data_IF_282820175916
#
_entry.id   IF_282820175916
#
_cell.length_a   1.000
_cell.length_b   1.000
_cell.length_c   1.000
_cell.angle_alpha   90.00
_cell.angle_beta   90.00
_cell.angle_gamma   90.00
#
_symmetry.space_group_name_H-M   'P 1'
#
loop_
_entity.id
_entity.type
_entity.pdbx_description
1 polymer ?
#
# COMPACT_ATOMS: atom_id res chain seq x y z
N UNK A 1 -5.89 23.66 -1.19
CA UNK A 1 -5.06 23.13 -0.39
C UNK A 1 -5.61 21.34 -0.84
N UNK A 2 -4.71 20.70 -1.58
CA UNK A 2 -5.14 19.02 -1.67
C UNK A 2 -5.19 18.35 -0.36
N UNK A 3 -5.77 17.50 0.09
CA UNK A 3 -6.00 16.95 1.43
C UNK A 3 -6.58 15.39 1.27
N UNK A 4 -5.93 14.41 1.98
CA UNK A 4 -6.98 13.32 1.59
C UNK A 4 -7.69 12.84 2.64
N UNK A 5 -8.91 12.77 2.72
CA UNK A 5 -10.18 12.75 3.21
C UNK A 5 -10.48 11.76 3.29
N UNK A 6 -10.17 10.85 2.52
CA UNK A 6 -10.92 9.43 2.44
C UNK A 6 -10.83 8.61 3.66
N UNK A 7 -11.65 9.13 4.21
CA UNK A 7 -11.88 8.50 5.81
C UNK A 7 -12.97 6.95 5.67
N UNK A 8 -12.61 5.89 6.42
CA UNK A 8 -13.66 5.28 6.53
C UNK A 8 -14.63 5.36 7.46
N UNK A 9 -16.07 4.83 6.50
CA UNK A 9 -17.53 5.08 6.74
C UNK A 9 -18.33 3.98 7.17
N UNK A 10 -19.41 3.97 8.28
CA UNK A 10 -19.72 3.22 8.64
C UNK A 10 -21.47 3.61 9.22
N UNK A 11 -22.31 3.48 8.05
CA UNK A 11 -23.65 4.06 8.95
C UNK A 11 -23.65 5.64 8.31
N UNK A 12 -22.91 5.93 7.69
CA UNK A 12 -22.43 7.52 7.41
C UNK A 12 -22.01 8.35 8.29
N UNK A 13 -21.21 7.51 9.42
CA UNK A 13 -20.08 8.02 10.20
C UNK A 13 -19.03 7.92 10.37
N UNK A 14 -17.92 8.80 10.84
CA UNK A 14 -16.82 8.78 10.18
C UNK A 14 -16.01 7.47 11.53
N UNK A 15 -15.41 6.15 10.95
CA UNK A 15 -15.06 5.35 11.91
C UNK A 15 -13.45 5.94 12.46
N UNK A 16 -12.64 6.69 11.46
CA UNK A 16 -11.45 6.84 11.69
C UNK A 16 -11.09 8.21 10.99
N UNK A 17 -10.61 8.94 12.08
CA UNK A 17 -10.36 10.48 11.81
C UNK A 17 -8.80 10.48 11.36
N UNK A 18 -8.04 9.77 11.57
CA UNK A 18 -6.85 10.22 11.16
C UNK A 18 -6.44 11.04 9.85
N UNK A 19 -6.58 10.57 8.82
CA UNK A 19 -6.11 11.49 7.79
C UNK A 19 -6.44 13.09 7.81
N UNK A 20 -7.91 13.28 8.63
CA UNK A 20 -8.48 14.55 8.99
C UNK A 20 -7.32 14.90 9.58
N UNK A 21 -7.10 14.59 11.07
CA UNK A 21 -5.97 15.05 11.86
C UNK A 21 -4.96 15.75 10.91
N UNK A 22 -4.51 14.45 10.65
CA UNK A 22 -3.21 14.63 9.50
C UNK A 22 -2.78 16.03 9.02
N UNK A 23 -3.81 16.25 8.44
CA UNK A 23 -3.80 17.79 7.20
C UNK A 23 -3.96 19.23 8.61
N UNK A 24 -4.55 19.10 9.77
CA UNK A 24 -4.55 20.23 10.16
C UNK A 24 -3.94 21.09 10.73
N UNK A 25 -2.08 20.52 10.64
CA UNK A 25 -1.11 21.33 10.80
C UNK A 25 -1.27 22.22 9.87
N UNK A 26 -1.03 21.59 8.88
CA UNK A 26 -0.99 22.44 7.38
C UNK A 26 -1.97 23.42 7.63
N UNK A 27 -3.33 23.31 7.73
CA UNK A 27 -4.46 23.86 7.54
C UNK A 27 -4.32 25.32 8.35
N UNK A 28 -4.09 24.99 9.45
CA UNK A 28 -3.77 25.24 10.77
C UNK A 28 -2.56 26.84 10.47
N UNK A 29 -1.62 26.18 10.12
CA UNK A 29 -0.30 27.06 9.69
C UNK A 29 -0.48 28.21 8.94
N UNK A 30 -1.52 27.28 7.63
CA UNK A 30 -1.94 28.60 6.83
C UNK A 30 -2.92 29.71 7.11
N UNK A 31 -3.86 29.43 8.03
CA UNK A 31 -4.40 30.09 8.64
C UNK A 31 -3.36 31.32 9.48
N UNK A 32 -2.88 31.00 10.30
CA UNK A 32 -1.97 31.65 11.36
C UNK A 32 -0.97 32.25 10.51
N UNK A 33 -0.41 31.97 9.80
CA UNK A 33 0.02 32.94 8.69
C UNK A 33 -0.66 34.10 7.89
N UNK A 34 -1.67 34.41 7.79
CA UNK A 34 -2.71 35.11 7.51
C UNK A 34 -3.25 34.93 6.08
N UNK A 35 -3.37 33.72 5.54
CA UNK A 35 -4.21 33.17 4.59
C UNK A 35 -5.75 34.07 4.44
N UNK A 36 -5.84 34.47 3.35
CA UNK A 36 -7.71 35.17 3.21
C UNK A 36 -8.63 34.00 3.22
N UNK A 37 -7.97 32.91 2.71
CA UNK A 37 -8.97 31.75 3.06
C UNK A 37 -7.88 30.17 2.62
N UNK A 38 -8.81 29.33 3.23
CA UNK A 38 -8.03 28.06 2.64
C UNK A 38 -9.73 27.12 2.00
N UNK A 39 -9.38 26.95 0.65
CA UNK A 39 -10.20 26.03 -0.09
C UNK A 39 -9.53 24.83 0.00
N UNK A 40 -10.35 23.87 0.72
CA UNK A 40 -10.19 22.44 0.41
C UNK A 40 -10.75 21.60 -0.05
N UNK A 41 -9.54 20.75 -0.92
CA UNK A 41 -10.16 19.43 -1.89
C UNK A 41 -9.30 18.11 -1.74
N UNK A 42 -10.99 17.11 -1.32
CA UNK A 42 -10.60 15.94 -1.34
C UNK A 42 -11.12 15.28 -2.55
N UNK A 43 -10.73 13.59 -2.23
CA UNK A 43 -12.28 12.80 -2.94
C UNK A 43 -12.60 11.40 -1.61
N UNK A 44 -13.65 11.28 -2.23
CA UNK A 44 -14.14 10.21 -1.45
C UNK A 44 -15.24 8.97 -1.64
N UNK A 45 -14.23 7.75 -1.68
CA UNK A 45 -15.05 6.28 -2.32
C UNK A 45 -14.47 6.59 -3.92
N UNK A 46 -14.96 5.75 -4.18
CA UNK A 46 -14.96 5.87 -6.25
C UNK A 46 -16.51 5.74 -6.48
N UNK A 47 -16.34 7.14 -6.64
CA UNK A 47 -18.12 7.41 -7.42
C UNK A 47 -18.14 7.34 -8.93
N UNK A 48 -16.82 6.95 -9.77
CA UNK A 48 -16.63 6.64 -10.75
C UNK A 48 -16.91 8.13 -11.77
N UNK A 49 -16.97 9.23 -11.44
CA UNK A 49 -17.23 10.49 -12.38
C UNK A 49 -18.74 10.89 -11.96
N UNK A 50 -19.69 10.76 -11.28
CA UNK A 50 -20.87 10.95 -11.08
C UNK A 50 -21.20 11.76 -9.44
N UNK A 51 -22.45 12.40 -9.38
CA UNK A 51 -22.60 12.73 -8.33
C UNK A 51 -23.72 11.64 -7.62
N UNK A 52 -22.71 10.78 -7.31
CA UNK A 52 -23.62 9.55 -6.66
C UNK A 52 -23.72 9.51 -5.51
N UNK A 53 -24.62 9.50 -4.69
CA UNK A 53 -24.19 8.86 -2.62
C UNK A 53 -24.10 7.45 -3.01
N UNK A 54 -23.90 6.91 -3.94
CA UNK A 54 -23.30 5.61 -3.30
C UNK A 54 -22.50 4.77 -4.49
N UNK A 55 -22.08 5.57 -5.76
CA UNK A 55 -20.97 5.50 -6.48
C UNK A 55 -20.98 4.63 -7.60
N UNK A 56 -21.56 4.50 -8.17
CA UNK A 56 -21.35 3.70 -9.85
C UNK A 56 -21.18 4.67 -10.87
N UNK A 57 -20.29 4.93 -11.35
CA UNK A 57 -20.44 6.17 -12.27
C UNK A 57 -20.44 5.19 -14.01
N UNK A 58 -21.74 4.76 -13.97
CA UNK A 58 -21.71 4.26 -15.23
C UNK A 58 -23.03 4.90 -15.85
N UNK A 59 -22.88 5.13 -17.64
CA UNK A 59 -24.07 5.70 -18.12
C UNK A 59 -24.95 4.66 -18.09
N UNK A 60 -26.48 4.92 -18.65
CA UNK A 60 -27.99 4.11 -18.84
C UNK A 60 -27.35 2.97 -19.59
N UNK A 61 -26.33 2.58 -20.09
CA UNK A 61 -25.77 1.22 -20.88
C UNK A 61 -24.88 0.50 -19.78
N UNK A 62 -24.83 0.95 -18.67
CA UNK A 62 -23.86 0.12 -17.35
C UNK A 62 -22.32 0.43 -17.92
N UNK A 63 -22.41 1.35 -19.02
CA UNK A 63 -21.00 1.43 -19.55
C UNK A 63 -20.10 2.39 -18.39
N UNK A 64 -18.63 2.59 -17.92
CA UNK A 64 -18.05 3.84 -17.47
C UNK A 64 -17.78 5.03 -18.30
N UNK A 65 -18.47 6.02 -17.37
CA UNK A 65 -18.55 7.50 -17.79
C UNK A 65 -16.94 8.04 -17.96
N UNK A 66 -16.23 8.62 -18.85
CA UNK A 66 -14.83 8.96 -19.24
C UNK A 66 -15.19 10.38 -19.79
N UNK A 67 -14.31 11.29 -18.21
CA UNK A 67 -14.86 13.15 -18.86
C UNK A 67 -13.88 12.83 -20.08
N UNK A 68 -14.02 13.78 -21.29
CA UNK A 68 -13.51 14.23 -22.65
C UNK A 68 -12.06 15.46 -22.01
N UNK A 69 -10.75 15.34 -23.00
CA UNK A 69 -9.87 16.01 -22.35
C UNK A 69 -10.37 17.41 -21.92
N UNK A 70 -11.34 17.85 -23.35
CA UNK A 70 -12.08 19.21 -23.20
C UNK A 70 -12.72 19.71 -21.62
N UNK A 71 -13.58 18.77 -21.41
CA UNK A 71 -13.75 18.59 -19.72
C UNK A 71 -12.89 18.54 -19.05
N UNK A 72 -11.71 17.61 -18.63
CA UNK A 72 -10.92 17.56 -18.11
C UNK A 72 -9.99 18.99 -17.78
N UNK A 73 -9.74 19.83 -18.90
CA UNK A 73 -9.14 20.93 -18.88
C UNK A 73 -9.74 21.83 -18.25
N UNK A 74 -11.39 22.10 -18.60
CA UNK A 74 -12.24 23.26 -17.89
C UNK A 74 -12.11 23.13 -16.53
N UNK A 75 -12.33 21.69 -16.11
CA UNK A 75 -12.42 21.52 -14.85
C UNK A 75 -10.91 21.83 -13.84
N UNK A 76 -9.84 21.55 -14.68
CA UNK A 76 -8.60 21.67 -13.76
C UNK A 76 -8.17 23.35 -13.63
N UNK A 77 -8.95 24.11 -14.56
CA UNK A 77 -8.99 25.44 -15.20
C UNK A 77 -9.99 26.47 -14.02
N UNK A 78 -11.16 25.48 -13.50
CA UNK A 78 -12.05 26.12 -12.66
C UNK A 78 -11.25 25.93 -11.18
N UNK A 79 -11.03 25.13 -11.13
CA UNK A 79 -10.18 24.62 -9.75
C UNK A 79 -8.69 25.45 -9.30
N UNK A 80 -7.67 25.88 -10.60
CA UNK A 80 -6.99 26.59 -10.72
C UNK A 80 -7.48 28.22 -9.76
N UNK A 81 -8.77 28.79 -10.61
CA UNK A 81 -9.30 29.57 -9.95
C UNK A 81 -9.74 30.06 -8.42
N UNK A 82 -9.64 28.93 -7.79
CA UNK A 82 -10.43 28.82 -6.27
C UNK A 82 -9.21 29.15 -5.42
N UNK A 83 -7.78 29.82 -5.81
CA UNK A 83 -6.78 30.77 -4.89
C UNK A 83 -5.53 30.95 -5.86
N UNK A 84 -4.98 31.33 -5.04
CA UNK A 84 -3.63 32.28 -5.87
C UNK A 84 -2.47 31.68 -5.79
N UNK A 85 -2.31 30.19 -4.60
CA UNK A 85 -1.15 29.97 -4.46
C UNK A 85 -1.80 28.07 -4.20
N UNK A 86 -1.53 26.85 -4.11
CA UNK A 86 -1.81 25.52 -4.56
C UNK A 86 -0.60 24.76 -3.47
N UNK A 87 -0.83 24.18 -2.29
CA UNK A 87 -1.06 23.49 -1.81
C UNK A 87 -1.22 22.36 -1.61
N UNK A 88 0.06 21.22 -1.86
CA UNK A 88 -0.58 19.37 -2.07
C UNK A 88 -0.09 18.90 -0.83
N UNK A 89 -1.04 18.69 0.00
CA UNK A 89 -1.11 17.91 1.46
C UNK A 89 -1.55 15.95 1.53
N UNK A 90 -1.99 15.87 0.23
CA UNK A 90 -2.14 14.77 -0.22
C UNK A 90 -1.50 13.43 -0.30
N UNK A 91 -0.66 12.98 0.43
CA UNK A 91 0.64 12.03 -0.02
C UNK A 91 0.04 10.31 -0.31
N UNK A 92 -1.00 10.58 0.49
CA UNK A 92 -1.69 9.16 -0.17
C UNK A 92 -2.52 8.77 -1.39
N UNK A 93 -2.25 10.27 -2.06
CA UNK A 93 -3.07 10.27 -3.63
C UNK A 93 -1.74 10.47 -4.33
N UNK A 94 -0.69 10.96 -3.94
CA UNK A 94 0.60 11.28 -4.79
C UNK A 94 1.43 10.57 -5.92
N UNK A 95 1.05 9.25 -5.70
CA UNK A 95 1.45 8.51 -6.98
C UNK A 95 -0.10 8.67 -7.92
N UNK A 96 -1.00 9.77 -8.09
CA UNK A 96 -1.81 9.51 -8.85
C UNK A 96 -1.61 10.62 -9.66
N UNK A 97 -1.84 10.57 -10.92
CA UNK A 97 -1.84 11.45 -12.17
C UNK A 97 -3.56 12.46 -12.23
N UNK A 98 -4.14 12.49 -11.50
CA UNK A 98 -5.42 13.09 -11.51
C UNK A 98 -5.46 14.80 -11.26
N UNK A 99 -6.39 14.61 -11.85
CA UNK A 99 -6.38 16.50 -12.20
C UNK A 99 -6.19 17.46 -10.78
N UNK A 100 -6.81 17.08 -9.87
CA UNK A 100 -6.58 17.85 -8.49
C UNK A 100 -4.94 17.67 -8.46
N UNK A 101 -4.29 16.91 -8.31
CA UNK A 101 -2.77 16.42 -8.47
C UNK A 101 -1.76 17.55 -9.22
N UNK A 102 -1.92 17.08 -9.88
CA UNK A 102 -1.11 17.61 -11.30
C UNK A 102 -1.69 18.86 -11.91
N UNK A 103 -2.88 18.87 -12.15
CA UNK A 103 -3.54 19.70 -12.86
C UNK A 103 -3.66 21.10 -12.46
N UNK A 104 -3.59 21.21 -11.25
CA UNK A 104 -3.39 22.83 -10.88
C UNK A 104 -2.28 23.70 -11.74
N UNK A 105 -2.92 25.25 -12.34
CA UNK A 105 -1.94 25.82 -13.05
C UNK A 105 -1.74 27.10 -12.03
N UNK A 106 -1.02 27.06 -10.87
CA UNK A 106 -0.76 28.03 -10.17
C UNK A 106 0.70 28.26 -10.54
N UNK A 107 1.93 30.06 -10.18
CA UNK A 107 3.29 29.99 -9.73
C UNK A 107 3.83 28.79 -9.10
N UNK A 108 3.01 29.41 -7.67
CA UNK A 108 3.69 28.81 -6.36
C UNK A 108 2.66 27.64 -5.85
N UNK A 109 3.48 26.21 -6.40
CA UNK A 109 2.58 24.81 -5.91
C UNK A 109 3.53 24.78 -4.69
N UNK A 110 3.69 23.97 -3.53
CA UNK A 110 4.17 23.67 -2.51
C UNK A 110 4.00 22.19 -1.91
N UNK A 111 4.37 21.29 -1.05
CA UNK A 111 3.87 20.46 -0.53
C UNK A 111 4.18 20.82 0.96
N UNK A 112 2.39 20.77 1.12
CA UNK A 112 2.08 21.45 2.67
C UNK A 112 2.74 20.34 3.72
N UNK A 113 2.65 20.26 5.12
CA UNK A 113 3.09 19.56 6.05
C UNK A 113 3.11 17.69 6.12
N UNK A 114 2.70 17.76 5.89
CA UNK A 114 2.30 15.96 6.15
C UNK A 114 2.89 15.82 4.97
N UNK A 115 2.80 16.27 3.57
CA UNK A 115 3.51 15.66 2.53
C UNK A 115 5.01 16.07 3.05
N UNK A 116 5.21 16.58 3.40
CA UNK A 116 6.88 17.20 3.51
C UNK A 116 7.25 16.15 5.06
N UNK A 117 6.54 15.91 5.87
CA UNK A 117 7.11 14.81 6.42
C UNK A 117 6.95 13.22 6.05
N UNK A 118 6.10 12.96 5.35
CA UNK A 118 6.32 11.72 4.32
C UNK A 118 7.47 11.87 3.70
N UNK A 119 7.79 12.92 3.04
CA UNK A 119 8.85 13.35 1.74
C UNK A 119 10.43 12.71 2.42
N UNK A 120 10.83 13.72 3.88
CA UNK A 120 11.64 13.38 4.71
C UNK A 120 11.93 12.20 5.05
N UNK A 121 10.72 11.58 5.46
CA UNK A 121 11.06 10.58 5.90
C UNK A 121 11.47 9.22 5.51
N UNK A 122 10.85 9.42 4.42
CA UNK A 122 11.24 7.87 2.91
C UNK A 122 12.48 8.95 2.07
N UNK A 123 13.06 10.00 2.47
CA UNK A 123 14.01 10.45 1.66
C UNK A 123 15.17 9.98 2.52
N UNK A 124 14.79 10.20 3.98
CA UNK A 124 16.16 9.69 4.83
C UNK A 124 16.20 8.17 4.90
N UNK A 125 14.89 7.40 4.80
CA UNK A 125 15.17 5.68 5.13
C UNK A 125 15.30 5.36 3.22
N UNK A 126 15.24 6.10 2.64
CA UNK A 126 15.90 5.84 0.98
C UNK A 126 17.46 5.92 0.57
N UNK A 127 17.92 7.17 1.05
CA UNK A 127 18.95 8.48 0.42
C UNK A 127 20.15 7.50 1.74
N UNK A 128 19.82 7.34 2.53
CA UNK A 128 20.90 7.29 3.91
C UNK A 128 20.43 6.45 5.25
N UNK A 129 19.92 5.10 5.01
CA UNK A 129 19.23 4.69 6.01
C UNK A 129 20.45 4.00 7.04
N UNK A 130 19.88 4.18 8.03
CA UNK A 130 20.87 3.23 9.13
C UNK A 130 20.76 1.74 9.12
N UNK A 131 22.07 1.22 9.27
CA UNK A 131 22.15 -0.02 8.27
C UNK A 131 22.03 -1.21 10.25
N UNK A 132 21.49 -2.18 10.23
CA UNK A 132 20.69 -3.12 9.10
C UNK A 132 19.75 -2.14 8.76
N UNK A 133 19.24 -1.95 7.44
CA UNK A 133 17.88 -1.47 6.37
C UNK A 133 17.37 -2.77 6.26
N UNK A 134 16.00 -2.56 6.88
CA UNK A 134 15.01 -4.11 6.75
C UNK A 134 14.07 -4.12 5.75
N UNK A 135 13.84 -4.01 4.57
CA UNK A 135 12.11 -3.91 4.08
C UNK A 135 11.08 -5.05 4.62
N UNK A 136 10.14 -4.39 4.60
CA UNK A 136 9.30 -6.09 4.85
C UNK A 136 7.79 -5.52 4.03
N UNK A 137 7.95 -6.40 3.16
CA UNK A 137 6.73 -6.59 1.89
C UNK A 137 5.88 -8.01 2.03
N UNK A 138 4.47 -6.95 1.64
CA UNK A 138 3.50 -8.01 2.14
C UNK A 138 2.64 -8.09 0.89
N UNK A 139 1.16 -8.18 1.63
CA UNK A 139 0.16 -8.26 0.30
C UNK A 139 -0.07 -8.82 -0.45
N UNK A 140 -0.91 -9.03 -1.84
CA UNK A 140 -1.41 -10.20 -2.16
C UNK A 140 -0.93 -10.46 -3.91
N UNK A 141 0.00 -9.67 -4.69
CA UNK A 141 0.60 -9.88 -6.09
C UNK A 141 1.84 -9.16 -6.05
N UNK A 142 2.41 -10.26 -6.59
CA UNK A 142 4.17 -9.71 -6.94
C UNK A 142 3.72 -8.76 -8.19
N UNK A 143 3.29 -9.18 -9.28
CA UNK A 143 3.68 -7.75 -10.21
C UNK A 143 3.28 -6.53 -10.08
N UNK A 144 2.77 -6.12 -8.94
CA UNK A 144 2.07 -4.83 -8.31
C UNK A 144 3.36 -4.23 -7.63
N UNK A 145 4.25 -4.80 -7.32
CA UNK A 145 5.53 -4.92 -6.33
C UNK A 145 6.70 -4.97 -6.82
N UNK A 146 6.51 -5.79 -7.94
CA UNK A 146 8.06 -5.70 -9.08
C UNK A 146 9.30 -4.63 -8.90
N UNK A 147 8.58 -3.43 -9.43
CA UNK A 147 9.43 -2.47 -9.18
C UNK A 147 9.91 -1.55 -8.15
N UNK A 148 9.01 -2.16 -6.81
CA UNK A 148 9.57 -1.79 -5.26
C UNK A 148 10.24 -2.54 -4.96
N UNK A 149 10.07 -3.71 -5.18
CA UNK A 149 11.45 -5.02 -4.88
C UNK A 149 12.75 -4.91 -5.53
N UNK A 150 12.32 -4.61 -6.92
CA UNK A 150 13.61 -4.28 -7.73
C UNK A 150 14.45 -3.03 -7.35
N UNK A 151 14.14 -2.02 -6.92
CA UNK A 151 14.55 -0.79 -6.29
C UNK A 151 14.83 -0.61 -4.70
N UNK A 152 14.46 -1.36 -3.92
CA UNK A 152 14.46 -1.76 -2.21
C UNK A 152 15.82 -2.65 -2.61
N UNK A 153 16.05 -3.92 -3.31
CA UNK A 153 17.25 -4.94 -3.12
C UNK A 153 17.95 -3.62 -3.54
N UNK A 154 18.21 -2.68 -4.08
CA UNK A 154 19.52 -1.99 -4.17
C UNK A 154 20.09 -1.12 -2.96
N UNK A 155 19.16 -1.17 -2.17
CA UNK A 155 19.34 -0.06 -0.58
C UNK A 155 19.46 -1.02 0.61
N UNK A 156 18.44 -1.92 0.50
CA UNK A 156 18.55 -2.59 1.72
C UNK A 156 19.55 -3.72 2.05
N UNK A 157 19.48 -3.94 3.32
CA UNK A 157 19.99 -5.28 3.96
C UNK A 157 19.91 -6.60 3.55
N UNK A 158 18.67 -6.27 4.44
CA UNK A 158 17.74 -7.75 4.22
C UNK A 158 16.13 -6.66 3.61
N UNK A 159 15.36 -8.44 3.54
CA UNK A 159 14.03 -8.25 3.19
C UNK A 159 13.26 -9.53 3.18
N UNK A 160 11.84 -8.81 3.79
CA UNK A 160 11.02 -9.75 4.37
C UNK A 160 9.83 -9.95 3.38
N UNK A 161 9.68 -10.83 2.48
CA UNK A 161 8.41 -11.44 1.83
C UNK A 161 7.27 -11.88 2.29
N UNK A 162 5.99 -11.71 2.47
CA UNK A 162 5.29 -12.16 3.27
C UNK A 162 3.99 -12.26 2.21
N UNK A 163 2.75 -12.26 3.37
CA UNK A 163 1.33 -12.19 2.82
C UNK A 163 1.42 -13.57 1.59
N UNK A 164 0.09 -13.08 0.85
CA UNK A 164 -0.37 -13.80 -0.31
C UNK A 164 0.87 -14.02 -1.84
N UNK A 165 1.36 -12.85 -1.63
CA UNK A 165 2.33 -12.95 -2.92
C UNK A 165 3.74 -13.65 -1.88
N UNK A 166 4.14 -14.02 -1.18
CA UNK A 166 4.99 -15.20 -0.72
C UNK A 166 4.68 -16.50 -1.32
N UNK A 167 3.64 -17.13 -1.64
CA UNK A 167 3.02 -18.59 -2.08
C UNK A 167 3.86 -18.02 -3.53
N UNK A 168 3.90 -17.37 -4.61
CA UNK A 168 4.34 -17.20 -5.41
C UNK A 168 5.65 -17.84 -5.45
N UNK A 169 6.58 -16.71 -4.30
CA UNK A 169 7.86 -17.22 -4.13
C UNK A 169 8.13 -18.94 -4.33
N UNK A 170 7.07 -19.22 -3.13
CA UNK A 170 7.63 -20.59 -2.44
C UNK A 170 7.33 -21.31 -3.69
N UNK A 171 6.09 -21.36 -4.44
CA UNK A 171 5.97 -22.29 -5.88
C UNK A 171 7.07 -22.32 -6.88
N UNK A 172 7.87 -21.43 -6.72
CA UNK A 172 8.86 -21.32 -7.90
C UNK A 172 10.54 -21.78 -7.54
N UNK A 173 10.37 -21.10 -6.26
CA UNK A 173 11.77 -21.57 -5.37
C UNK A 173 12.11 -23.13 -4.80
N UNK A 174 10.78 -23.18 -4.24
CA UNK A 174 10.79 -24.61 -3.41
C UNK A 174 10.20 -25.73 -4.23
N UNK A 175 9.31 -25.45 -5.39
CA UNK A 175 8.49 -26.69 -6.03
C UNK A 175 6.88 -26.48 -4.93
N UNK A 176 6.87 -26.08 -3.97
CA UNK A 176 6.00 -26.27 -3.10
C UNK A 176 4.16 -26.15 -3.52
N UNK A 177 3.62 -27.16 -3.08
CA UNK A 177 1.94 -27.21 -3.39
C UNK A 177 1.46 -26.29 -2.60
N UNK A 178 0.94 -25.43 -3.42
CA UNK A 178 0.13 -23.91 -2.68
C UNK A 178 -1.43 -23.99 -2.48
N UNK A 179 -2.00 -25.42 -2.68
CA UNK A 179 -3.32 -25.41 -3.09
C UNK A 179 -4.26 -24.05 -3.34
N UNK A 180 -5.21 -23.89 -2.80
CA UNK A 180 -5.61 -22.53 -3.53
C UNK A 180 -5.38 -21.07 -3.02
N UNK A 181 -4.02 -21.12 -2.80
CA UNK A 181 -3.11 -19.98 -2.62
C UNK A 181 -2.79 -19.17 -3.73
N UNK A 182 -3.06 -17.29 -2.86
CA UNK A 182 -2.69 -16.65 -4.19
C UNK A 182 -1.59 -17.20 -5.40
N UNK A 183 -1.61 -16.84 -6.34
CA UNK A 183 -0.65 -17.22 -7.58
C UNK A 183 -0.66 -16.25 -8.42
N UNK A 184 0.60 -15.92 -8.57
CA UNK A 184 0.84 -14.53 -9.66
C UNK A 184 1.57 -15.10 -10.84
N UNK A 185 1.10 -15.39 -11.84
CA UNK A 185 1.58 -16.37 -13.15
C UNK A 185 2.53 -15.17 -13.70
N UNK A 186 2.24 -14.45 -13.41
CA UNK A 186 3.12 -12.85 -14.38
C UNK A 186 4.26 -12.90 -13.63
N UNK A 187 3.48 -12.38 -12.34
CA UNK A 187 4.90 -12.38 -11.24
C UNK A 187 6.10 -13.78 -10.86
N UNK A 188 6.15 -14.96 -11.06
CA UNK A 188 6.14 -16.19 -11.22
C UNK A 188 7.66 -16.03 -11.68
N UNK A 189 7.85 -15.82 -13.18
CA UNK A 189 8.31 -15.56 -14.46
C UNK A 189 9.74 -14.71 -13.34
N UNK A 190 9.57 -13.59 -12.84
CA UNK A 190 10.50 -12.73 -12.58
C UNK A 190 11.26 -13.30 -11.29
N UNK A 191 10.49 -14.11 -10.38
CA UNK A 191 11.00 -14.36 -9.27
C UNK A 191 12.77 -15.15 -9.19
N UNK A 192 13.35 -15.56 -10.52
CA UNK A 192 14.30 -16.14 -10.47
C UNK A 192 15.33 -15.14 -10.48
N UNK A 193 15.08 -13.89 -11.18
CA UNK A 193 15.71 -13.01 -11.45
C UNK A 193 15.89 -12.08 -10.09
N UNK A 194 14.53 -11.66 -9.22
CA UNK A 194 14.62 -10.92 -8.16
C UNK A 194 15.38 -11.38 -6.81
N UNK A 195 15.96 -13.37 -6.93
CA UNK A 195 16.46 -13.73 -6.06
C UNK A 195 18.27 -13.64 -6.34
N UNK A 196 18.55 -13.80 -7.74
CA UNK A 196 19.75 -13.65 -8.52
C UNK A 196 20.37 -11.89 -7.86
N UNK A 197 19.17 -11.15 -8.41
CA UNK A 197 19.71 -9.90 -7.52
C UNK A 197 20.05 -9.47 -6.20
N UNK A 198 19.01 -10.09 -5.56
CA UNK A 198 19.11 -9.55 -3.97
C UNK A 198 20.71 -10.84 -3.68
N UNK A 199 20.99 -11.74 -4.15
CA UNK A 199 22.12 -12.15 -4.08
C UNK A 199 23.39 -11.54 -4.39
N UNK A 200 23.13 -10.93 -5.83
CA UNK A 200 24.76 -10.17 -6.71
C UNK A 200 24.97 -8.93 -5.22
N UNK A 201 23.79 -8.68 -4.68
CA UNK A 201 23.83 -7.44 -3.44
C UNK A 201 23.88 -7.71 -2.13
N UNK A 202 23.87 -9.07 -1.95
CA UNK A 202 24.38 -9.58 -0.37
C UNK A 202 23.09 -8.98 0.47
N UNK A 203 21.84 -8.94 -0.28
CA UNK A 203 20.82 -8.97 0.64
C UNK A 203 19.97 -10.17 0.76
N UNK A 204 19.78 -10.38 2.02
CA UNK A 204 19.41 -11.75 3.35
C UNK A 204 18.26 -11.31 2.81
N UNK A 205 17.25 -12.34 2.20
CA UNK A 205 16.09 -12.61 1.68
C UNK A 205 15.13 -13.38 2.81
N UNK A 206 14.03 -12.91 3.68
CA UNK A 206 13.79 -14.21 4.82
C UNK A 206 11.94 -13.98 3.98
N UNK A 207 11.59 -15.19 3.84
CA UNK A 207 10.42 -16.03 3.02
C UNK A 207 9.64 -17.06 4.20
N UNK A 208 8.57 -17.35 4.34
CA UNK A 208 7.46 -17.99 5.62
C UNK A 208 8.21 -19.45 4.85
N UNK A 209 8.57 -20.40 5.86
CA UNK A 209 8.67 -21.49 5.95
C UNK A 209 7.17 -22.27 6.72
N UNK A 210 6.74 -21.66 7.13
CA UNK A 210 5.05 -21.82 8.04
C UNK A 210 3.65 -20.62 7.60
N UNK A 211 2.33 -21.70 7.94
CA UNK A 211 1.54 -20.78 7.19
C UNK A 211 0.20 -21.33 8.53
N UNK A 212 -0.67 -20.41 8.84
CA UNK A 212 -2.12 -20.90 8.62
C UNK A 212 -2.78 -20.88 7.57
N UNK A 213 -3.16 -22.09 6.91
CA UNK A 213 -4.37 -22.20 6.39
C UNK A 213 -5.59 -22.08 6.77
N UNK A 214 -6.53 -21.95 5.86
CA UNK A 214 -8.20 -21.73 5.47
C UNK A 214 -8.80 -22.81 4.53
N UNK A 215 -9.87 -23.14 4.35
CA UNK A 215 -10.55 -24.24 3.98
C UNK A 215 -11.24 -23.32 3.06
N UNK A 216 -11.68 -21.83 2.93
CA UNK A 216 -12.36 -21.16 2.07
C UNK A 216 -11.78 -19.58 2.37
N UNK A 217 -12.10 -18.66 1.63
CA UNK A 217 -11.60 -17.30 1.97
C UNK A 217 -12.90 -16.37 2.81
N UNK A 218 -12.92 -16.68 4.30
CA UNK A 218 -14.17 -16.23 4.61
C UNK A 218 -13.31 -15.95 6.77
N UNK A 219 -13.96 -15.37 7.07
CA UNK A 219 -13.98 -15.40 8.58
C UNK A 219 -13.88 -16.25 8.99
N UNK A 220 -15.47 -17.22 8.63
CA UNK A 220 -15.45 -18.18 8.94
C UNK A 220 -14.79 -19.53 8.38
N UNK A 221 -13.65 -19.62 7.72
CA UNK A 221 -13.64 -20.43 7.45
C UNK A 221 -12.48 -21.77 8.89
N UNK A 222 -12.58 -22.95 8.25
CA UNK A 222 -12.18 -24.12 9.13
C UNK A 222 -10.25 -23.60 9.10
N UNK A 223 -9.47 -23.77 9.96
CA UNK A 223 -8.43 -23.51 10.71
C UNK A 223 -7.06 -24.33 10.00
N UNK A 224 -6.59 -24.26 9.45
CA UNK A 224 -5.70 -25.37 9.63
C UNK A 224 -4.18 -24.63 9.78
N UNK A 225 -3.19 -25.81 10.02
CA UNK A 225 -1.49 -25.39 9.45
C UNK A 225 -0.85 -26.01 7.99
N UNK A 226 0.17 -25.44 7.09
CA UNK A 226 0.98 -25.85 6.52
C UNK A 226 2.49 -25.37 6.59
N UNK A 227 3.48 -26.04 6.22
CA UNK A 227 4.75 -25.74 6.01
C UNK A 227 5.58 -25.78 4.74
N UNK A 228 6.74 -25.82 4.47
CA UNK A 228 7.07 -26.11 3.10
C UNK A 228 7.54 -27.25 2.70
N UNK A 229 7.17 -28.54 3.60
CA UNK A 229 7.21 -30.19 3.15
C UNK A 229 5.90 -30.48 3.28
N UNK A 230 5.02 -30.08 3.96
CA UNK A 230 3.42 -30.75 4.09
C UNK A 230 3.00 -29.83 2.75
N UNK A 231 3.36 -28.48 2.37
CA UNK A 231 2.91 -27.75 1.54
C UNK A 231 1.24 -26.66 1.92
N UNK A 232 0.50 -26.73 1.37
CA UNK A 232 -0.90 -26.29 1.57
C UNK A 232 -1.84 -27.34 1.01
N UNK A 233 -2.85 -27.83 1.63
CA UNK A 233 -3.53 -28.85 0.88
C UNK A 233 -4.41 -28.77 -0.12
N UNK A 234 -4.67 -29.27 -1.16
CA UNK A 234 -5.58 -29.00 -2.05
C UNK A 234 -6.85 -28.70 -1.29
N UNK A 235 -7.46 -27.35 -2.51
CA UNK A 235 -8.37 -26.38 -2.10
C UNK A 235 -8.57 -25.79 -1.18
N UNK A 236 -7.53 -26.19 -0.03
CA UNK A 236 -7.01 -24.99 1.37
C UNK A 236 -6.18 -23.66 0.17
N UNK A 237 -6.06 -22.34 1.35
CA UNK A 237 -5.40 -21.55 1.17
C UNK A 237 -4.35 -20.98 2.69
N UNK A 238 -3.55 -19.94 2.34
CA UNK A 238 -2.67 -20.26 3.29
C UNK A 238 -3.18 -18.22 3.35
N UNK A 239 -3.39 -18.23 4.32
CA UNK A 239 -4.14 -16.97 4.66
C UNK A 239 -3.19 -16.44 6.32
N UNK A 240 -2.29 -16.88 6.35
CA UNK A 240 -1.09 -16.31 7.55
C UNK A 240 0.07 -16.76 7.83
N UNK A 241 0.76 -16.09 8.20
CA UNK A 241 2.48 -17.17 8.69
C UNK A 241 2.27 -17.64 9.92
N UNK A 242 2.81 -18.77 9.48
CA UNK A 242 2.99 -19.94 11.09
C UNK A 242 4.13 -18.71 12.02
N UNK A 243 3.98 -19.84 13.41
CA UNK A 243 4.86 -19.21 14.59
C UNK A 243 6.27 -19.28 14.34
N UNK A 244 7.30 -20.58 13.43
CA UNK A 244 8.13 -20.37 13.61
C UNK A 244 8.65 -19.18 12.34
N UNK A 245 7.89 -18.64 11.25
CA UNK A 245 7.77 -17.57 10.48
C UNK A 245 8.04 -16.30 11.13
N UNK A 246 6.99 -16.29 12.22
CA UNK A 246 6.73 -15.30 12.74
C UNK A 246 8.31 -14.86 14.26
N UNK A 247 8.71 -16.34 14.02
CA UNK A 247 10.08 -15.92 14.92
C UNK A 247 11.52 -15.09 14.41
N UNK A 248 11.21 -16.36 13.13
CA UNK A 248 12.32 -15.82 11.93
C UNK A 248 11.98 -13.69 11.53
N UNK A 249 11.26 -13.46 11.42
CA UNK A 249 10.49 -12.30 11.14
C UNK A 249 11.38 -11.83 12.18
N UNK A 250 10.80 -11.61 13.33
CA UNK A 250 11.39 -10.78 14.25
C UNK A 250 12.57 -11.22 14.89
N UNK A 251 13.48 -11.80 14.33
CA UNK A 251 14.74 -11.45 14.37
C UNK A 251 15.04 -10.87 13.65
N UNK A 252 14.95 -10.73 12.59
CA UNK A 252 14.84 -9.61 11.69
C UNK A 252 15.10 -8.23 12.01
N UNK A 253 13.58 -8.38 12.21
CA UNK A 253 13.01 -6.39 13.05
C UNK A 253 14.09 -6.15 13.94
N UNK A 254 14.17 -6.82 14.80
CA UNK A 254 15.41 -6.75 15.94
C UNK A 254 16.75 -6.29 15.69
N UNK A 255 17.31 -6.86 14.16
CA UNK A 255 18.57 -6.22 14.08
C UNK A 255 18.41 -5.46 13.29
N UNK A 256 17.05 -5.02 12.72
CA UNK A 256 17.28 -3.91 12.08
C UNK A 256 17.34 -2.05 12.25
N UNK A 257 18.13 -0.93 12.20
CA UNK A 257 17.73 -0.21 12.67
C UNK A 257 17.35 1.57 11.83
N UNK A 258 17.19 0.25 10.29
CA UNK A 258 16.07 0.98 9.74
C UNK A 258 15.01 0.23 9.43
N UNK A 259 13.69 0.38 9.52
CA UNK A 259 12.50 -0.31 8.79
C UNK A 259 11.75 0.56 7.74
N UNK A 260 11.56 -0.16 6.65
CA UNK A 260 9.93 -0.23 5.49
C UNK A 260 9.20 -1.04 5.82
N UNK A 261 7.96 -1.04 5.65
CA UNK A 261 7.31 -1.97 5.43
C UNK A 261 5.78 -1.32 5.06
N UNK A 262 5.37 -2.65 3.66
CA UNK A 262 4.73 -2.18 2.85
C UNK A 262 3.93 -3.73 2.76
N UNK A 263 2.51 -3.50 3.48
CA UNK A 263 1.28 -4.55 2.99
C UNK A 263 1.79 -5.82 4.20
N UNK A 264 0.33 -6.43 4.91
CA UNK A 264 0.45 -6.98 5.49
C UNK A 264 0.67 -8.39 5.45
N UNK A 265 1.07 -9.41 6.38
CA UNK A 265 1.37 -10.45 6.32
C UNK A 265 0.37 -11.79 6.29
N UNK A 266 -0.58 -11.56 6.60
CA UNK A 266 -1.90 -12.38 6.17
C UNK A 266 -3.03 -11.51 5.94
N UNK A 267 -4.52 -11.98 6.29
CA UNK A 267 -5.67 -11.30 6.26
C UNK A 267 -5.68 -11.15 7.10
N UNK A 268 -5.43 -9.94 7.92
CA UNK A 268 -5.23 -9.34 8.68
C UNK A 268 -7.33 -8.53 9.46
N UNK A 269 -8.01 -8.52 8.47
CA UNK A 269 -9.39 -8.57 8.80
C UNK A 269 -9.96 -9.41 9.68
N UNK A 270 -9.39 -10.62 9.79
CA UNK A 270 -10.33 -11.54 10.34
C UNK A 270 -9.23 -12.48 11.13
N UNK A 271 -10.10 -12.70 12.58
CA UNK A 271 -9.07 -12.64 14.25
C UNK A 271 -8.03 -13.86 13.95
N UNK A 272 -8.67 -14.37 13.07
CA UNK A 272 -8.47 -16.50 12.81
C UNK A 272 -7.06 -15.76 12.22
N UNK A 273 -6.83 -15.28 11.29
CA UNK A 273 -5.48 -14.31 10.64
C UNK A 273 -4.77 -13.48 10.48
N UNK A 274 -5.02 -12.40 11.41
CA UNK A 274 -4.89 -11.44 12.41
C UNK A 274 -3.59 -11.41 13.32
N UNK A 275 -3.27 -12.74 13.99
CA UNK A 275 -2.42 -13.05 15.28
C UNK A 275 -1.24 -12.69 14.82
N UNK A 276 -0.71 -12.72 13.34
CA UNK A 276 0.88 -12.14 13.35
C UNK A 276 1.10 -10.63 12.81
N UNK A 277 0.37 -9.86 12.89
CA UNK A 277 -0.33 -8.28 12.54
C UNK A 277 0.37 -7.68 13.60
N UNK A 278 -0.04 -8.32 15.17
CA UNK A 278 0.65 -7.61 15.97
C UNK A 278 2.20 -7.83 16.46
N UNK A 279 2.70 -8.96 15.79
CA UNK A 279 3.70 -10.00 15.86
C UNK A 279 5.30 -9.36 15.53
N UNK A 280 5.19 -9.17 14.47
CA UNK A 280 6.46 -8.39 13.42
C UNK A 280 6.34 -7.21 13.63
#
# INVERSE_FOLDING_TARGET
MRVDFYVPLKDGHITKNQRIVAALDSIKYVLEHGAKSVVLMSHLGRPDGKVDKKGKGVDASGAKIKATPEQVDAFRASLTKLGDVYVNDAFGTAHRAHSSMVGIKLEKRAAGLLMKKELDYFGKALESPSRPFLAILGGAKVKDKIQLIENLLDKVNEMIIGGGMAFTFLKVLNNMEIGSSLFDSDGAAIVPKLMEKAKKNNVQMHIPVDFVTGDKFAENATVGKGDLQSGVPAGWMGLDIGDKTVADFKDAVKRARTVVWNGPMGVFEWDHFARTNGCV
#
